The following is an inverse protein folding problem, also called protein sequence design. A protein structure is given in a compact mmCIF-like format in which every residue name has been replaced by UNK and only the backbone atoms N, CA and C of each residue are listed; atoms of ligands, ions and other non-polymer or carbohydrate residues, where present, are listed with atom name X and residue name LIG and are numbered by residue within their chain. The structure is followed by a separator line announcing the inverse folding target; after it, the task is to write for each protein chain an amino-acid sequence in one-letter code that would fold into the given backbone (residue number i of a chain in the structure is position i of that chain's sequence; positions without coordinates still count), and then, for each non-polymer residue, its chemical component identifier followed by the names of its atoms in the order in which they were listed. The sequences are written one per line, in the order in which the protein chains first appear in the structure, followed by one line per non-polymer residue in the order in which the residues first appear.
data_IF_755957098923
#
_entry.id   IF_755957098923
#
_cell.length_a   1.000
_cell.length_b   1.000
_cell.length_c   1.000
_cell.angle_alpha   90.00
_cell.angle_beta   90.00
_cell.angle_gamma   90.00
#
_symmetry.space_group_name_H-M   'P 1'
#
loop_
_entity.id
_entity.type
_entity.pdbx_description
1 polymer ?
#
# COMPACT_ATOMS: atom_id res chain seq x y z
N UNK A 1 -31.75 -0.64 -31.18
CA UNK A 1 -31.43 -1.19 -30.33
C UNK A 1 -31.77 -1.37 -29.31
N UNK A 2 -32.41 -2.13 -28.44
CA UNK A 2 -33.82 -2.03 -27.67
C UNK A 2 -33.07 -1.97 -26.29
N UNK A 3 -33.38 -0.78 -25.28
CA UNK A 3 -32.90 -0.90 -24.14
C UNK A 3 -33.58 -1.76 -23.52
N UNK A 4 -32.42 -2.28 -22.50
CA UNK A 4 -32.97 -3.33 -21.47
C UNK A 4 -32.60 -2.06 -20.10
N UNK A 5 -33.72 -2.55 -19.51
CA UNK A 5 -34.02 -1.82 -18.37
C UNK A 5 -33.52 -2.36 -17.36
N UNK A 6 -32.02 -1.91 -16.21
CA UNK A 6 -31.61 -2.27 -15.41
C UNK A 6 -32.34 -2.68 -14.21
N UNK A 7 -32.84 -4.31 -14.21
CA UNK A 7 -33.12 -4.77 -13.26
C UNK A 7 -33.29 -5.37 -11.95
N UNK A 8 -33.38 -4.64 -10.76
CA UNK A 8 -33.18 -4.46 -9.66
C UNK A 8 -34.06 -5.99 -9.30
N UNK A 9 -33.44 -6.85 -8.80
CA UNK A 9 -33.58 -7.72 -7.97
C UNK A 9 -33.33 -7.64 -6.54
N UNK A 10 -34.79 -7.68 -5.84
CA UNK A 10 -34.99 -7.95 -4.53
C UNK A 10 -34.41 -8.82 -3.92
N UNK A 11 -34.06 -9.55 -4.44
CA UNK A 11 -33.54 -10.88 -3.76
C UNK A 11 -31.59 -10.82 -4.12
N UNK A 12 -31.34 -11.43 -2.78
CA UNK A 12 -30.21 -11.51 -3.09
C UNK A 12 -29.66 -12.64 -3.45
N UNK A 13 -28.42 -12.91 -4.88
CA UNK A 13 -27.94 -13.38 -5.27
C UNK A 13 -26.85 -14.26 -4.92
N UNK A 14 -26.14 -13.76 -4.39
CA UNK A 14 -24.72 -13.41 -3.53
C UNK A 14 -24.81 -14.38 -2.72
N UNK A 15 -23.85 -15.38 -2.92
CA UNK A 15 -23.65 -16.63 -1.62
C UNK A 15 -22.16 -16.47 -0.86
N UNK A 16 -21.28 -15.74 -0.95
CA UNK A 16 -20.14 -15.39 -0.21
C UNK A 16 -20.44 -15.00 0.95
N UNK A 17 -19.75 -15.48 2.07
CA UNK A 17 -19.82 -15.70 3.53
C UNK A 17 -20.27 -13.99 3.74
N UNK A 18 -18.99 -13.11 3.15
CA UNK A 18 -19.65 -11.82 3.56
C UNK A 18 -19.18 -11.01 2.19
N UNK A 19 -19.75 -10.35 1.83
CA UNK A 19 -20.31 -9.64 0.51
C UNK A 19 -20.45 -7.89 1.24
N UNK A 20 -20.76 -7.09 -0.06
CA UNK A 20 -21.49 -5.91 0.26
C UNK A 20 -22.62 -5.39 -0.13
N UNK A 21 -23.05 -4.53 0.31
CA UNK A 21 -24.55 -3.79 -0.19
C UNK A 21 -23.91 -2.38 -0.22
N UNK A 22 -24.12 -1.81 -1.76
CA UNK A 22 -24.09 -0.62 -1.89
C UNK A 22 -24.79 0.54 -2.31
N UNK A 23 -24.88 1.30 -1.85
CA UNK A 23 -26.13 2.43 -2.19
C UNK A 23 -25.58 3.37 -2.24
N UNK A 24 -26.45 3.87 -3.65
CA UNK A 24 -25.98 5.18 -4.84
C UNK A 24 -26.42 6.53 -4.09
N UNK A 25 -26.09 7.62 -4.99
CA UNK A 25 -26.65 8.99 -4.17
C UNK A 25 -27.29 9.12 -5.02
N UNK A 26 -28.08 9.85 -5.08
CA UNK A 26 -30.04 10.03 -5.01
C UNK A 26 -29.57 10.64 -6.78
N UNK A 27 -29.91 10.27 -7.98
CA UNK A 27 -29.74 10.55 -9.06
C UNK A 27 -28.79 10.36 -9.75
N UNK A 28 -27.96 9.38 -8.52
CA UNK A 28 -26.59 9.14 -9.68
C UNK A 28 -26.84 7.48 -9.58
N UNK A 29 -27.48 6.43 -10.00
CA UNK A 29 -27.61 5.15 -10.16
C UNK A 29 -26.98 4.71 -11.40
N UNK A 30 -27.05 3.30 -11.45
CA UNK A 30 -27.45 3.03 -13.36
C UNK A 30 -28.52 3.06 -13.75
N UNK A 31 -29.37 3.59 -12.97
CA UNK A 31 -31.25 3.88 -13.99
C UNK A 31 -31.18 5.12 -14.11
N UNK A 32 -30.10 6.10 -13.31
CA UNK A 32 -30.20 7.55 -13.76
C UNK A 32 -28.92 7.82 -14.64
N UNK A 33 -27.64 7.58 -14.66
CA UNK A 33 -26.80 7.31 -15.24
C UNK A 33 -26.30 6.67 -16.81
N UNK A 34 -26.40 6.66 -17.85
CA UNK A 34 -26.05 5.77 -18.68
C UNK A 34 -24.88 5.45 -18.80
N UNK A 35 -23.69 6.43 -18.44
CA UNK A 35 -22.10 6.15 -18.45
C UNK A 35 -21.71 4.88 -17.50
N UNK A 36 -22.38 5.60 -16.19
CA UNK A 36 -22.23 4.41 -15.43
C UNK A 36 -22.95 3.26 -15.79
N UNK A 37 -24.21 2.45 -16.29
CA UNK A 37 -24.63 1.35 -16.63
C UNK A 37 -23.42 0.88 -17.70
N UNK A 38 -23.16 1.91 -18.41
CA UNK A 38 -22.02 0.95 -19.62
C UNK A 38 -20.92 0.58 -18.98
N UNK A 39 -20.67 1.48 -17.77
CA UNK A 39 -19.64 0.91 -17.24
C UNK A 39 -19.43 -0.91 -16.78
N UNK A 40 -20.64 -0.67 -15.90
CA UNK A 40 -21.48 -1.72 -15.39
C UNK A 40 -21.45 -3.29 -16.97
N UNK A 41 -21.81 -2.75 -17.56
CA UNK A 41 -22.28 -3.82 -18.42
C UNK A 41 -21.09 -3.84 -19.23
N UNK A 42 -20.05 -3.16 -19.41
CA UNK A 42 -18.61 -3.37 -20.13
C UNK A 42 -18.10 -4.16 -18.67
N UNK A 43 -18.18 -4.14 -17.50
CA UNK A 43 -17.16 -5.07 -16.69
C UNK A 43 -18.01 -6.75 -16.78
N UNK A 44 -19.29 -6.84 -16.84
CA UNK A 44 -19.87 -7.70 -16.82
C UNK A 44 -19.98 -8.58 -18.13
N UNK A 45 -19.46 -7.97 -19.13
CA UNK A 45 -19.06 -8.31 -20.20
C UNK A 45 -17.76 -9.27 -19.97
N UNK A 46 -16.60 -8.45 -19.68
CA UNK A 46 -15.38 -8.40 -20.38
C UNK A 46 -15.04 -10.05 -18.59
N UNK A 47 -15.81 -10.07 -18.04
CA UNK A 47 -15.93 -11.29 -16.45
C UNK A 47 -16.64 -12.11 -16.46
N UNK A 48 -17.19 -12.43 -17.85
CA UNK A 48 -18.91 -13.03 -17.97
C UNK A 48 -18.49 -14.16 -17.34
N UNK A 49 -17.20 -14.90 -17.54
CA UNK A 49 -16.96 -16.07 -17.27
C UNK A 49 -16.25 -16.26 -15.70
N UNK A 50 -15.68 -15.41 -15.10
CA UNK A 50 -15.45 -15.51 -13.86
C UNK A 50 -16.50 -15.22 -12.67
N UNK A 51 -17.39 -14.35 -12.74
CA UNK A 51 -18.66 -13.41 -12.05
C UNK A 51 -19.55 -14.72 -12.17
N UNK A 52 -19.98 -15.21 -11.13
CA UNK A 52 -20.86 -15.81 -10.53
C UNK A 52 -22.08 -15.56 -11.00
N UNK A 53 -22.60 -14.14 -11.06
CA UNK A 53 -23.49 -13.16 -11.27
C UNK A 53 -23.18 -12.23 -11.20
N UNK A 54 -23.78 -11.94 -12.52
CA UNK A 54 -23.59 -9.93 -13.52
C UNK A 54 -23.54 -8.87 -12.49
N UNK A 55 -22.75 -8.17 -12.33
CA UNK A 55 -23.24 -6.61 -11.40
C UNK A 55 -24.81 -6.01 -11.79
N UNK A 56 -25.03 -6.50 -12.62
CA UNK A 56 -26.17 -6.10 -12.94
C UNK A 56 -27.15 -6.72 -12.34
N UNK A 57 -27.05 -7.79 -12.27
CA UNK A 57 -28.13 -8.95 -11.51
C UNK A 57 -28.22 -9.38 -10.05
N UNK A 58 -26.91 -8.89 -9.56
CA UNK A 58 -26.58 -9.24 -8.10
C UNK A 58 -27.22 -7.39 -7.25
N UNK A 59 -27.20 -6.60 -8.17
CA UNK A 59 -27.37 -5.21 -7.40
C UNK A 59 -28.29 -4.90 -6.53
N UNK A 60 -28.58 -4.68 -5.37
CA UNK A 60 -27.70 -3.31 -4.51
C UNK A 60 -26.47 -4.54 -4.19
N UNK A 61 -26.11 -5.94 -4.31
CA UNK A 61 -25.57 -6.76 -3.69
C UNK A 61 -23.96 -7.13 -4.48
N UNK A 62 -22.91 -6.78 -3.86
CA UNK A 62 -21.65 -7.26 -4.80
C UNK A 62 -20.49 -8.26 -3.64
N UNK A 63 -20.20 -8.88 -4.49
CA UNK A 63 -19.17 -9.68 -4.07
C UNK A 63 -17.61 -7.99 -4.09
N UNK A 64 -16.87 -8.79 -2.65
CA UNK A 64 -16.01 -7.58 -2.99
C UNK A 64 -14.58 -7.71 -3.49
N UNK A 65 -14.84 -8.66 -4.87
CA UNK A 65 -13.81 -8.86 -6.51
C UNK A 65 -14.54 -7.50 -6.89
N UNK A 66 -16.36 -7.69 -7.27
CA UNK A 66 -16.88 -7.26 -8.14
C UNK A 66 -16.94 -5.15 -7.59
N UNK A 67 -17.16 -4.75 -6.26
CA UNK A 67 -17.15 -3.75 -5.49
C UNK A 67 -15.40 -3.18 -6.15
N UNK A 68 -14.41 -3.64 -5.99
CA UNK A 68 -12.83 -3.32 -6.66
C UNK A 68 -12.98 -2.95 -8.01
N UNK A 69 -13.68 -3.97 -8.41
CA UNK A 69 -13.36 -3.40 -10.04
C UNK A 69 -13.88 -2.31 -10.50
N UNK A 70 -15.19 -2.34 -9.82
CA UNK A 70 -16.18 -1.33 -10.27
C UNK A 70 -16.05 0.09 -9.71
N UNK A 71 -15.23 0.34 -8.25
CA UNK A 71 -14.91 1.21 -8.00
C UNK A 71 -13.71 2.06 -8.17
N UNK A 72 -12.92 1.39 -8.96
CA UNK A 72 -11.50 1.38 -9.70
C UNK A 72 -12.27 1.96 -11.10
N UNK A 73 -13.07 1.31 -11.79
CA UNK A 73 -13.63 2.00 -13.36
C UNK A 73 -14.27 3.30 -12.48
N UNK A 74 -14.88 3.54 -11.63
CA UNK A 74 -15.68 5.11 -11.40
C UNK A 74 -14.46 5.75 -10.94
N UNK A 75 -13.41 5.08 -10.01
CA UNK A 75 -11.98 6.34 -10.66
C UNK A 75 -11.71 6.70 -11.53
N UNK A 76 -11.28 5.63 -12.51
CA UNK A 76 -10.72 5.87 -13.83
C UNK A 76 -11.42 6.66 -14.54
N UNK A 77 -12.42 7.16 -15.04
CA UNK A 77 -13.62 7.78 -15.70
C UNK A 77 -13.86 8.81 -14.68
N UNK A 78 -14.60 8.95 -13.70
CA UNK A 78 -14.82 10.28 -13.02
C UNK A 78 -14.19 10.73 -12.13
N UNK A 79 -12.94 10.69 -11.62
CA UNK A 79 -11.52 11.20 -10.92
C UNK A 79 -12.53 11.16 -9.62
N UNK A 80 -13.43 11.17 -9.41
CA UNK A 80 -14.38 11.63 -8.10
C UNK A 80 -15.84 11.54 -8.20
N UNK A 81 -15.75 9.94 -7.17
CA UNK A 81 -17.38 9.60 -7.41
C UNK A 81 -17.71 9.26 -5.59
N UNK A 82 -18.98 9.61 -5.52
CA UNK A 82 -19.42 8.96 -3.89
C UNK A 82 -20.40 8.82 -4.44
N UNK A 83 -20.72 6.89 -3.20
CA UNK A 83 -21.84 6.68 -2.42
C UNK A 83 -22.50 6.96 -1.47
N UNK A 84 -23.36 7.07 -1.79
CA UNK A 84 -24.45 7.20 -0.13
C UNK A 84 -23.96 6.42 0.99
N UNK A 85 -23.77 4.96 0.64
CA UNK A 85 -23.13 3.94 1.47
C UNK A 85 -22.32 2.87 0.82
N UNK A 86 -21.66 2.34 1.43
CA UNK A 86 -21.02 0.78 0.98
C UNK A 86 -21.02 -0.05 2.92
N UNK A 87 -21.87 -1.35 2.64
CA UNK A 87 -22.17 -1.66 4.03
C UNK A 87 -21.41 -2.77 3.88
N UNK A 88 -21.05 -3.77 4.89
CA UNK A 88 -20.63 -5.35 4.51
C UNK A 88 -21.76 -6.21 4.97
N UNK A 89 -22.35 -7.09 4.43
CA UNK A 89 -23.16 -7.74 4.43
C UNK A 89 -23.09 -9.22 4.69
N UNK A 90 -23.86 -10.06 5.59
CA UNK A 90 -24.14 -11.69 5.29
C UNK A 90 -25.59 -11.90 5.40
N UNK A 91 -25.28 -13.44 4.89
CA UNK A 91 -26.72 -14.09 4.54
C UNK A 91 -27.13 -14.66 6.18
N UNK A 92 -28.80 -14.40 6.32
CA UNK A 92 -29.38 -14.88 7.54
C UNK A 92 -30.44 -15.77 6.66
N UNK A 93 -29.99 -16.74 6.49
CA UNK A 93 -31.24 -17.93 5.75
C UNK A 93 -30.71 -17.48 4.05
N UNK A 94 -31.68 -16.64 3.85
CA UNK A 94 -31.74 -16.16 2.55
C UNK A 94 -32.06 -14.37 2.19
N UNK A 95 -31.56 -13.94 3.21
CA UNK A 95 -31.95 -12.83 3.78
C UNK A 95 -30.40 -11.85 3.99
N UNK A 96 -30.21 -10.97 3.16
CA UNK A 96 -29.27 -10.11 3.03
C UNK A 96 -29.27 -9.38 4.10
N UNK A 97 -28.25 -9.23 5.34
CA UNK A 97 -28.42 -8.41 6.52
C UNK A 97 -26.96 -7.44 6.55
N UNK A 98 -27.17 -6.47 6.61
CA UNK A 98 -25.55 -5.26 7.12
C UNK A 98 -26.04 -5.39 8.37
N UNK A 99 -27.03 -5.44 8.93
CA UNK A 99 -27.56 -4.54 10.60
C UNK A 99 -25.98 -4.91 11.45
N UNK A 100 -25.78 -4.36 12.31
CA UNK A 100 -24.50 -4.59 13.10
C UNK A 100 -23.33 -4.72 12.88
N UNK A 101 -22.99 -4.75 10.94
CA UNK A 101 -22.47 -5.16 10.22
C UNK A 101 -21.26 -3.34 9.81
N UNK A 102 -20.23 -3.55 9.35
CA UNK A 102 -19.80 -2.14 9.43
C UNK A 102 -20.01 -1.48 8.07
N UNK A 103 -19.88 -0.62 8.13
CA UNK A 103 -20.27 0.59 6.49
C UNK A 103 -19.49 1.38 6.56
N UNK A 104 -19.38 2.61 5.21
CA UNK A 104 -18.71 3.46 5.53
C UNK A 104 -19.86 4.65 4.91
N UNK A 105 -20.15 5.62 5.15
CA UNK A 105 -21.13 6.61 4.56
C UNK A 105 -20.55 8.33 4.69
N UNK A 106 -20.52 9.09 4.41
CA UNK A 106 -20.38 8.29 2.27
C UNK A 106 -19.09 8.00 1.84
N UNK A 107 -19.13 7.72 0.83
CA UNK A 107 -18.00 6.26 0.78
C UNK A 107 -17.51 7.23 -0.46
N UNK A 108 -16.46 7.58 -0.65
CA UNK A 108 -15.90 8.80 -1.37
C UNK A 108 -14.88 7.88 -2.08
N UNK A 109 -14.98 8.10 -3.39
CA UNK A 109 -14.03 7.36 -4.84
C UNK A 109 -13.05 8.44 -5.32
N UNK A 110 -11.86 8.48 -5.17
CA UNK A 110 -11.10 9.50 -5.34
C UNK A 110 -9.78 9.18 -6.26
N UNK A 111 -9.18 10.23 -6.48
CA UNK A 111 -7.75 9.46 -6.89
C UNK A 111 -6.66 9.16 -5.98
N UNK A 112 -7.02 9.37 -4.61
CA UNK A 112 -6.36 8.86 -3.45
C UNK A 112 -6.86 7.11 -3.11
N UNK A 113 -8.34 6.40 -3.76
CA UNK A 113 -8.79 5.16 -3.28
C UNK A 113 -7.85 3.97 -3.96
N UNK A 114 -7.89 3.37 -2.84
CA UNK A 114 -6.67 2.28 -3.22
C UNK A 114 -7.39 0.37 -3.23
N UNK A 115 -8.27 0.82 -2.27
CA UNK A 115 -9.34 -0.47 -1.74
C UNK A 115 -10.66 -0.18 -0.78
N UNK A 116 -11.21 -0.51 -0.76
CA UNK A 116 -12.65 -0.71 -0.08
C UNK A 116 -12.09 -0.91 1.77
N UNK A 117 -11.54 -1.60 1.91
CA UNK A 117 -10.95 -1.90 3.24
C UNK A 117 -10.64 -0.75 4.37
N UNK A 118 -9.80 0.49 3.87
CA UNK A 118 -9.25 1.40 4.04
C UNK A 118 -10.54 2.40 4.46
N UNK A 119 -11.36 2.80 3.19
CA UNK A 119 -12.52 3.41 4.44
C UNK A 119 -13.38 2.86 5.29
N UNK A 120 -13.54 1.49 5.25
CA UNK A 120 -14.52 0.62 6.18
C UNK A 120 -13.17 0.70 7.59
N UNK A 121 -11.95 0.35 7.68
CA UNK A 121 -11.05 0.18 8.54
C UNK A 121 -11.44 1.70 9.34
N UNK A 122 -11.72 3.28 8.20
CA UNK A 122 -11.48 4.34 8.96
C UNK A 122 -13.03 4.61 9.45
N UNK A 123 -13.67 4.13 8.87
CA UNK A 123 -15.21 4.04 9.61
C UNK A 123 -15.33 3.38 10.70
N UNK A 124 -14.48 1.89 10.93
CA UNK A 124 -15.33 1.22 12.26
C UNK A 124 -14.44 1.84 12.95
N UNK A 125 -13.54 2.64 13.29
CA UNK A 125 -12.31 3.20 14.23
C UNK A 125 -12.68 4.68 14.75
N UNK A 126 -13.09 5.29 13.86
CA UNK A 126 -13.49 7.11 14.01
C UNK A 126 -15.14 7.02 14.38
N UNK A 127 -15.88 6.31 13.65
CA UNK A 127 -17.19 6.29 13.45
C UNK A 127 -17.95 6.11 14.36
N UNK A 128 -19.12 7.21 14.52
CA UNK A 128 -19.88 7.37 16.24
C UNK A 128 -20.86 5.85 15.93
N UNK A 129 -21.21 5.35 14.91
CA UNK A 129 -21.84 4.41 15.01
C UNK A 129 -21.46 3.24 15.92
N UNK A 130 -19.74 2.81 15.94
CA UNK A 130 -18.69 1.89 16.22
C UNK A 130 -18.16 2.15 17.88
N UNK A 131 -18.73 3.02 18.58
CA UNK A 131 -18.23 3.68 19.35
C UNK A 131 -18.55 2.61 20.94
N UNK A 132 -19.32 1.70 20.78
CA UNK A 132 -19.69 1.31 22.01
C UNK A 132 -19.04 -0.37 21.57
N UNK A 133 -18.36 -0.56 20.29
CA UNK A 133 -16.90 -1.32 20.24
C UNK A 133 -15.72 -1.42 21.23
N UNK A 134 -15.06 -1.95 21.63
CA UNK A 134 -13.79 -2.16 22.05
C UNK A 134 -12.65 -2.09 20.67
N UNK A 135 -11.63 -1.75 21.21
CA UNK A 135 -10.60 -2.08 19.85
C UNK A 135 -10.56 -3.17 19.54
N UNK A 136 -10.07 -4.25 20.78
CA UNK A 136 -9.88 -5.51 20.14
C UNK A 136 -11.22 -6.38 19.83
N UNK A 137 -12.06 -5.85 19.56
CA UNK A 137 -13.45 -6.67 19.05
C UNK A 137 -13.30 -6.03 17.77
N UNK A 138 -12.95 -4.88 17.35
CA UNK A 138 -13.15 -4.19 16.31
C UNK A 138 -12.11 -4.80 15.24
N UNK A 139 -10.51 -5.30 15.88
CA UNK A 139 -9.95 -5.55 14.97
C UNK A 139 -9.65 -7.03 15.16
N UNK A 140 -10.18 -7.99 15.78
CA UNK A 140 -10.55 -8.98 15.79
C UNK A 140 -11.92 -9.21 14.59
N UNK A 141 -12.57 -8.73 14.53
CA UNK A 141 -13.73 -8.74 13.67
C UNK A 141 -13.30 -8.35 12.39
N UNK A 142 -12.80 -7.59 11.76
CA UNK A 142 -11.37 -7.42 10.57
C UNK A 142 -10.09 -8.60 10.23
N UNK A 143 -9.68 -8.72 11.41
CA UNK A 143 -8.40 -9.87 11.30
C UNK A 143 -9.45 -11.24 10.87
N UNK A 144 -10.26 -11.45 11.93
CA UNK A 144 -10.60 -12.98 11.49
C UNK A 144 -11.82 -13.17 10.75
N UNK A 145 -12.68 -11.85 10.73
CA UNK A 145 -13.84 -12.22 9.37
C UNK A 145 -13.19 -11.37 7.83
N UNK A 146 -13.03 -9.67 8.30
CA UNK A 146 -13.45 -9.42 6.78
C UNK A 146 -11.71 -9.77 5.85
N UNK A 147 -11.05 -9.70 7.22
CA UNK A 147 -9.81 -9.85 5.78
C UNK A 147 -9.67 -11.57 4.97
N UNK A 148 -9.96 -12.65 5.62
CA UNK A 148 -10.08 -14.13 5.02
C UNK A 148 -11.15 -13.92 3.60
N UNK A 149 -12.06 -12.90 4.21
CA UNK A 149 -13.29 -12.68 3.00
C UNK A 149 -12.94 -12.22 1.98
N UNK A 150 -12.09 -11.12 2.25
CA UNK A 150 -11.39 -9.99 0.86
C UNK A 150 -11.01 -10.92 0.29
N UNK A 151 -9.99 -11.41 1.05
CA UNK A 151 -8.52 -12.35 0.18
C UNK A 151 -9.28 -13.18 -0.50
N UNK A 152 -9.84 -14.20 0.02
CA UNK A 152 -10.80 -15.30 -0.64
C UNK A 152 -11.69 -14.62 -1.75
N UNK A 153 -11.74 -13.22 -1.97
CA UNK A 153 -12.73 -13.17 -3.11
C UNK A 153 -12.10 -12.42 -4.33
N UNK A 154 -10.88 -11.65 -3.59
CA UNK A 154 -10.01 -10.81 -4.68
C UNK A 154 -8.73 -12.06 -4.96
N UNK A 155 -8.63 -13.17 -4.47
CA UNK A 155 -7.38 -14.23 -4.56
C UNK A 155 -5.73 -12.95 -4.35
N UNK A 156 -5.54 -12.97 -3.44
CA UNK A 156 -4.91 -12.02 -2.84
C UNK A 156 -4.06 -12.96 -2.43
N UNK A 157 -2.53 -12.49 -1.88
CA UNK A 157 -2.05 -12.60 -0.50
C UNK A 157 -2.26 -11.60 0.75
N UNK A 158 -1.92 -12.52 1.81
CA UNK A 158 -2.00 -11.51 3.15
C UNK A 158 -1.33 -10.11 3.48
N UNK A 159 0.07 -10.30 2.61
CA UNK A 159 1.17 -8.97 2.79
C UNK A 159 0.45 -7.81 1.66
N UNK A 160 -0.83 -8.16 1.27
CA UNK A 160 -1.58 -7.26 -0.08
C UNK A 160 -2.21 -6.59 1.01
N UNK A 161 -2.75 -7.10 2.41
CA UNK A 161 -4.06 -6.34 3.16
C UNK A 161 -3.40 -5.46 3.93
N UNK A 162 -3.88 -4.39 4.59
CA UNK A 162 -3.57 -3.08 4.97
C UNK A 162 -3.60 -3.87 6.04
N UNK A 163 -2.38 -2.94 7.15
CA UNK A 163 -2.28 -3.46 8.34
C UNK A 163 -3.78 -2.53 9.04
N UNK A 164 -4.26 -3.08 10.01
CA UNK A 164 -5.14 -2.57 11.06
C UNK A 164 -4.20 -2.08 12.24
N UNK A 165 -5.08 -0.54 12.12
CA UNK A 165 -4.20 0.59 13.06
C UNK A 165 -3.74 -0.03 14.11
N UNK A 166 -2.93 0.56 14.86
CA UNK A 166 -2.48 0.02 15.88
C UNK A 166 -3.37 1.09 17.47
N UNK A 167 -3.81 0.80 18.80
CA UNK A 167 -4.79 1.09 20.03
C UNK A 167 -3.78 2.55 19.86
N UNK A 168 -4.89 3.94 19.73
CA UNK A 168 -3.93 4.96 20.25
C UNK A 168 -3.47 5.66 18.79
N UNK A 169 -2.98 4.71 17.78
CA UNK A 169 -3.16 5.35 16.36
C UNK A 169 -3.69 6.50 15.82
N UNK A 170 -3.51 7.43 15.37
CA UNK A 170 -4.21 8.73 14.48
C UNK A 170 -4.49 8.39 13.01
N UNK A 171 -6.14 7.82 13.06
CA UNK A 171 -6.62 7.32 11.95
C UNK A 171 -6.46 8.72 11.13
N UNK A 172 -5.87 9.33 10.24
CA UNK A 172 -6.19 10.42 9.03
C UNK A 172 -7.88 10.47 8.67
N UNK A 173 -8.32 11.63 8.72
CA UNK A 173 -9.88 11.69 8.43
C UNK A 173 -9.99 11.92 6.75
N UNK A 174 -8.71 11.52 6.32
CA UNK A 174 -8.60 11.80 4.88
C UNK A 174 -8.80 10.39 3.95
N UNK A 175 -9.10 9.42 3.25
CA UNK A 175 -8.54 7.80 3.16
C UNK A 175 -7.27 8.17 2.16
N UNK A 176 -6.56 7.63 3.28
CA UNK A 176 -4.71 8.14 3.45
C UNK A 176 -4.49 6.96 4.59
N UNK A 177 -5.09 5.73 4.14
CA UNK A 177 -4.00 5.03 4.68
C UNK A 177 -2.84 4.62 3.65
N UNK A 178 -1.50 4.88 3.67
CA UNK A 178 -0.21 5.45 3.01
C UNK A 178 -0.13 4.24 1.91
N UNK A 179 -0.64 5.01 0.84
CA UNK A 179 -0.09 4.76 -0.53
C UNK A 179 -0.16 6.56 -1.07
N UNK A 180 0.87 7.41 -0.98
CA UNK A 180 0.85 8.34 -1.05
C UNK A 180 1.33 8.59 -2.89
N UNK A 181 0.46 9.30 -3.64
CA UNK A 181 0.60 10.06 -4.49
C UNK A 181 -0.58 10.74 -4.70
N UNK A 182 -0.36 12.26 -5.00
CA UNK A 182 -1.30 13.70 -4.89
C UNK A 182 -0.96 13.96 -6.17
N UNK A 183 -2.29 14.70 -6.68
CA UNK A 183 -1.73 15.93 -8.10
C UNK A 183 -2.39 16.63 -7.37
N UNK A 184 -2.48 18.42 -7.38
CA UNK A 184 -3.20 19.24 -6.62
C UNK A 184 -3.47 20.18 -8.19
N UNK A 185 -4.08 20.82 -8.14
CA UNK A 185 -5.04 21.94 -8.97
C UNK A 185 -5.18 23.29 -8.07
N UNK A 186 -4.70 24.34 -8.78
CA UNK A 186 -4.52 25.45 -8.27
C UNK A 186 -6.52 26.37 -8.27
N UNK A 187 -6.68 27.05 -7.51
CA UNK A 187 -8.00 28.49 -7.97
C UNK A 187 -7.02 29.69 -8.14
N UNK A 188 -7.56 30.60 -9.26
CA UNK A 188 -7.10 32.11 -9.81
C UNK A 188 -8.16 32.63 -9.28
N UNK A 189 -7.51 33.70 -8.65
CA UNK A 189 -8.75 35.44 -8.74
C UNK A 189 -9.23 36.13 -9.84
N UNK A 190 -10.31 36.14 -9.56
CA UNK A 190 -10.74 37.60 -10.53
C UNK A 190 -11.36 37.99 -9.72
N UNK A 191 -11.38 39.38 -9.89
CA UNK A 191 -12.72 40.91 -9.11
C UNK A 191 -13.90 41.04 -10.08
N UNK A 192 -14.89 41.29 -9.80
CA UNK A 192 -15.40 43.21 -9.30
C UNK A 192 -16.60 43.23 -9.12
N UNK A 193 -17.60 44.88 -9.42
CA UNK A 193 -17.48 45.43 -7.61
C UNK A 193 -18.84 45.62 -7.53
N UNK A 194 -19.22 46.18 -6.41
CA UNK A 194 -20.46 46.96 -6.64
C UNK A 194 -20.33 48.21 -5.24
N UNK A 195 -20.50 49.42 -5.37
CA UNK A 195 -20.43 50.64 -4.33
C UNK A 195 -21.39 50.47 -3.41
N UNK A 196 -21.15 50.82 -2.09
CA UNK A 196 -21.93 51.52 -1.30
C UNK A 196 -20.96 52.69 -0.47
N UNK A 197 -21.56 53.90 -0.38
CA UNK A 197 -21.17 55.22 0.65
C UNK A 197 -21.37 54.61 1.99
N UNK A 198 -20.81 54.95 3.30
CA UNK A 198 -21.17 55.40 4.41
C UNK A 198 -19.86 56.11 4.98
N UNK A 199 -19.96 56.64 5.53
CA UNK A 199 -19.11 57.82 6.54
C UNK A 199 -18.99 57.04 7.74
N UNK A 200 -17.80 56.79 7.75
CA UNK A 200 -16.92 55.62 9.24
C UNK A 200 -16.42 56.68 10.32
N UNK A 201 -16.52 56.93 11.55
CA UNK A 201 -15.69 57.70 12.37
C UNK A 201 -13.71 57.19 12.34
N UNK A 202 -13.23 58.31 12.69
CA UNK A 202 -12.07 57.74 12.65
C UNK A 202 -11.04 56.90 13.52
N UNK A 203 -11.66 57.52 14.74
CA UNK A 203 -11.58 56.36 15.85
C UNK A 203 -11.47 54.77 16.06
N UNK A 204 -12.77 54.68 15.06
CA UNK A 204 -12.82 53.35 15.19
C UNK A 204 -11.98 52.69 14.07
N UNK A 205 -11.35 53.53 12.91
CA UNK A 205 -10.18 52.82 12.13
C UNK A 205 -9.02 53.13 12.54
N UNK A 206 -8.44 53.37 13.33
CA UNK A 206 -7.27 52.87 14.11
C UNK A 206 -7.06 51.66 15.34
N UNK A 207 -8.58 51.63 16.20
CA UNK A 207 -8.54 50.58 16.74
C UNK A 207 -8.89 49.00 16.12
N UNK A 208 -9.08 49.39 14.34
CA UNK A 208 -9.07 47.76 13.87
C UNK A 208 -7.89 48.02 13.14
N UNK A 209 -7.71 49.11 12.40
CA UNK A 209 -5.40 48.81 12.19
C UNK A 209 -4.69 48.15 13.62
N UNK A 210 -5.03 48.98 14.44
CA UNK A 210 -4.35 47.70 15.22
C UNK A 210 -4.42 46.24 15.52
N UNK A 211 -5.94 46.05 15.66
CA UNK A 211 -5.84 44.65 15.68
C UNK A 211 -5.55 43.68 14.48
N UNK A 212 -5.48 44.05 13.50
CA UNK A 212 -5.12 43.62 11.96
C UNK A 212 -3.93 43.48 11.59
N UNK A 213 -2.97 44.36 13.07
CA UNK A 213 -1.45 44.34 12.50
C UNK A 213 -0.86 43.08 13.45
N UNK A 214 -1.88 43.14 14.69
CA UNK A 214 -1.59 41.86 15.78
C UNK A 214 -1.82 40.86 14.81
N UNK A 215 -2.89 40.34 14.47
CA UNK A 215 -3.04 39.39 13.78
C UNK A 215 -2.29 38.66 12.45
N UNK A 216 -1.75 40.11 12.25
CA UNK A 216 -0.87 39.51 10.98
C UNK A 216 0.58 39.31 11.43
N UNK A 217 1.05 39.37 12.10
CA UNK A 217 2.42 39.36 13.14
C UNK A 217 2.11 37.91 13.58
N UNK A 218 0.95 37.43 14.44
CA UNK A 218 0.91 36.12 14.86
C UNK A 218 0.47 35.02 13.76
N UNK A 219 0.48 35.42 12.66
CA UNK A 219 -0.01 34.42 11.30
C UNK A 219 1.14 34.35 10.68
N UNK A 220 2.03 35.13 10.67
CA UNK A 220 3.44 35.15 10.64
C UNK A 220 4.51 33.98 11.10
N UNK A 221 4.37 34.12 12.41
CA UNK A 221 4.99 33.47 13.49
C UNK A 221 4.80 31.90 13.35
N UNK A 222 3.13 32.01 13.19
CA UNK A 222 2.52 30.09 13.07
C UNK A 222 2.65 29.70 12.08
N UNK A 223 2.82 30.50 10.82
CA UNK A 223 2.92 29.53 9.48
C UNK A 223 4.85 29.62 9.27
N UNK A 224 5.41 30.47 9.53
CA UNK A 224 7.24 29.59 9.84
C UNK A 224 7.22 28.19 10.88
N UNK A 225 6.69 28.76 11.81
CA UNK A 225 6.75 27.18 12.40
C UNK A 225 5.96 25.95 12.30
N UNK A 226 5.15 26.06 11.77
CA UNK A 226 4.37 25.35 10.34
C UNK A 226 5.37 24.89 9.01
N UNK A 227 6.23 25.87 8.61
CA UNK A 227 7.00 25.42 7.52
C UNK A 227 8.34 24.44 7.96
N UNK A 228 8.60 24.66 9.00
CA UNK A 228 9.85 24.08 9.73
C UNK A 228 9.53 22.65 10.67
N UNK A 229 8.44 22.69 10.62
CA UNK A 229 7.65 21.75 11.08
C UNK A 229 7.23 20.46 9.90
N UNK A 230 6.80 21.30 9.00
CA UNK A 230 6.39 20.76 7.72
C UNK A 230 7.61 20.17 6.28
N UNK A 231 8.64 21.00 6.96
CA UNK A 231 9.61 20.19 6.40
C UNK A 231 10.47 19.04 7.08
N UNK A 232 10.41 19.35 8.21
CA UNK A 232 11.03 18.27 9.37
C UNK A 232 10.46 16.65 8.69
N UNK A 233 9.14 16.50 8.44
CA UNK A 233 8.13 16.13 8.29
C UNK A 233 8.18 15.43 6.75
N UNK A 234 8.76 16.50 5.69
CA UNK A 234 9.25 15.81 4.67
C UNK A 234 10.11 15.09 4.31
N UNK A 235 11.56 15.57 4.87
CA UNK A 235 12.55 15.10 4.84
C UNK A 235 12.38 13.81 5.74
N UNK A 236 11.51 12.97 6.64
CA UNK A 236 11.19 12.05 7.42
C UNK A 236 10.70 11.09 6.24
N UNK A 237 9.41 12.01 5.70
CA UNK A 237 9.12 11.21 4.70
C UNK A 237 9.86 10.82 3.38
N UNK A 238 10.67 11.32 3.07
CA UNK A 238 11.70 11.07 2.14
C UNK A 238 12.48 10.22 2.85
N UNK A 239 13.21 10.29 3.48
CA UNK A 239 13.79 9.04 4.24
C UNK A 239 13.02 7.44 4.29
N UNK A 240 11.97 7.54 5.26
CA UNK A 240 10.77 6.20 4.90
C UNK A 240 10.73 6.04 3.50
N UNK A 241 10.50 6.63 3.12
CA UNK A 241 10.12 6.16 1.40
C UNK A 241 11.53 5.54 0.46
N UNK A 242 12.70 6.02 0.94
CA UNK A 242 13.76 5.50 0.46
C UNK A 242 13.86 4.20 0.96
N UNK A 243 13.75 4.07 2.46
CA UNK A 243 13.72 2.76 3.23
C UNK A 243 13.03 1.66 2.76
N UNK A 244 11.62 2.22 2.45
CA UNK A 244 10.85 1.04 2.02
C UNK A 244 11.19 0.82 0.43
N UNK A 245 11.41 1.57 -0.66
CA UNK A 245 11.91 1.15 -2.06
C UNK A 245 13.31 0.24 -1.36
N UNK A 246 13.82 0.66 -0.51
CA UNK A 246 15.27 -0.56 -0.54
C UNK A 246 14.47 -1.72 0.46
N UNK A 247 14.09 -2.03 0.93
CA UNK A 247 13.20 -2.97 1.69
C UNK A 247 12.24 -3.63 0.60
N UNK A 248 11.86 -3.13 -0.32
CA UNK A 248 10.55 -3.86 -1.44
C UNK A 248 11.93 -4.31 -2.39
N UNK A 249 12.93 -3.53 -2.61
CA UNK A 249 14.21 -3.82 -3.87
C UNK A 249 14.89 -5.40 -3.29
N UNK A 250 15.12 -5.21 -2.02
CA UNK A 250 15.58 -6.38 -1.22
C UNK A 250 14.29 -7.88 -1.27
N UNK A 251 12.98 -7.38 -1.08
CA UNK A 251 12.12 -8.56 -0.28
C UNK A 251 12.06 -9.08 -2.01
N UNK A 252 11.69 -8.58 -3.27
CA UNK A 252 11.29 -8.70 -4.75
C UNK A 252 12.47 -9.87 -5.12
N UNK A 253 13.64 -9.83 -4.55
CA UNK A 253 15.57 -10.10 -5.17
C UNK A 253 15.96 -11.16 -4.10
N UNK A 254 15.56 -11.49 -3.15
CA UNK A 254 16.26 -11.45 -2.36
C UNK A 254 16.33 -13.02 -2.07
N UNK A 255 15.15 -13.61 -2.57
CA UNK A 255 15.01 -15.40 -2.81
C UNK A 255 16.42 -15.69 -4.38
N UNK A 256 16.08 -14.77 -5.23
CA UNK A 256 17.08 -15.28 -6.40
C UNK A 256 18.42 -15.03 -5.99
N UNK A 257 18.46 -13.55 -5.32
CA UNK A 257 20.32 -13.36 -4.74
C UNK A 257 20.88 -14.33 -3.54
N UNK A 258 19.74 -14.98 -3.04
CA UNK A 258 20.48 -15.89 -1.95
C UNK A 258 20.52 -17.26 -2.75
N UNK A 259 19.85 -17.99 -3.98
CA UNK A 259 19.90 -18.78 -4.51
C UNK A 259 21.35 -18.75 -5.51
N UNK A 260 21.51 -17.17 -6.11
CA UNK A 260 22.73 -17.16 -6.95
C UNK A 260 23.94 -17.19 -5.72
N UNK A 261 23.77 -17.15 -4.72
CA UNK A 261 25.00 -17.15 -3.23
C UNK A 261 25.00 -18.32 -3.18
N UNK A 262 23.70 -19.31 -2.96
CA UNK A 262 24.36 -20.39 -2.64
C UNK A 262 24.62 -21.75 -3.46
N UNK A 263 25.10 -20.82 -5.05
CA UNK A 263 25.69 -21.25 -6.23
C UNK A 263 27.28 -20.78 -5.96
N UNK A 264 27.35 -19.80 -5.71
CA UNK A 264 28.43 -18.94 -5.39
C UNK A 264 29.84 -19.94 -4.66
N UNK A 265 29.05 -19.57 -3.63
CA UNK A 265 29.36 -20.08 -2.38
C UNK A 265 30.62 -21.20 -2.54
N UNK A 266 29.45 -22.56 -2.58
CA UNK A 266 30.69 -23.84 -2.96
C UNK A 266 31.65 -23.94 -3.65
N UNK A 267 31.35 -22.83 -4.44
CA UNK A 267 32.63 -22.65 -5.66
C UNK A 267 34.03 -21.45 -5.06
N UNK A 268 33.63 -20.86 -4.24
CA UNK A 268 34.15 -19.89 -3.58
C UNK A 268 35.18 -20.42 -2.71
N UNK A 269 34.75 -21.45 -1.55
CA UNK A 269 35.45 -22.59 -0.91
C UNK A 269 36.10 -23.90 -1.63
N UNK A 270 35.81 -23.85 -2.89
CA UNK A 270 36.16 -25.16 -3.48
C UNK A 270 37.95 -24.91 -3.78
N UNK A 271 38.53 -23.88 -3.36
CA UNK A 271 39.96 -23.78 -3.60
C UNK A 271 40.12 -23.69 -5.19
N UNK A 272 39.76 -23.67 -5.95
CA UNK A 272 40.03 -23.36 -7.52
C UNK A 272 39.26 -22.34 -8.06
N UNK A 273 40.06 -21.44 -8.43
CA UNK A 273 39.63 -19.93 -9.09
C UNK A 273 38.96 -20.05 -10.50
N UNK A 274 39.37 -20.87 -11.10
CA UNK A 274 38.24 -21.49 -12.43
C UNK A 274 36.86 -21.13 -12.66
N UNK A 275 36.75 -21.48 -11.08
CA UNK A 275 35.13 -21.99 -10.48
C UNK A 275 34.49 -20.68 -10.42
N UNK A 276 35.18 -19.89 -9.76
CA UNK A 276 34.85 -18.24 -9.66
C UNK A 276 34.14 -17.55 -11.93
N UNK A 277 34.62 -17.85 -12.28
CA UNK A 277 34.64 -17.17 -13.25
C UNK A 277 33.17 -16.81 -13.98
N UNK A 278 31.67 -17.32 -14.12
CA UNK A 278 30.71 -17.09 -14.27
C UNK A 278 30.21 -16.14 -13.08
N UNK A 279 30.38 -16.09 -12.08
CA UNK A 279 30.26 -15.46 -10.49
C UNK A 279 30.77 -13.90 -10.69
N UNK A 280 31.74 -13.69 -10.93
CA UNK A 280 32.67 -12.61 -10.29
C UNK A 280 32.45 -11.46 -11.64
N UNK A 281 32.33 -9.87 -11.04
CA UNK A 281 32.57 -9.00 -11.85
C UNK A 281 33.84 -8.38 -12.35
N UNK A 282 34.03 -8.43 -14.17
CA UNK A 282 35.17 -7.72 -14.45
C UNK A 282 35.70 -6.69 -13.67
N UNK A 283 35.60 -6.07 -12.52
CA UNK A 283 35.89 -5.04 -11.46
C UNK A 283 36.50 -5.38 -10.40
N UNK A 284 36.96 -5.38 -9.14
CA UNK A 284 38.00 -5.58 -7.96
C UNK A 284 37.57 -6.63 -7.73
N UNK A 285 36.39 -7.32 -8.03
CA UNK A 285 36.36 -8.84 -7.95
C UNK A 285 36.46 -9.81 -8.40
N UNK A 286 36.75 -9.37 -9.74
CA UNK A 286 38.01 -10.30 -10.25
C UNK A 286 38.86 -10.77 -9.80
N UNK A 287 39.95 -9.98 -8.40
CA UNK A 287 40.68 -10.42 -8.07
C UNK A 287 40.44 -11.39 -7.00
N UNK A 288 39.00 -12.13 -6.56
CA UNK A 288 38.76 -12.40 -4.95
C UNK A 288 39.82 -14.12 -5.43
N UNK A 289 39.87 -14.51 -4.16
CA UNK A 289 40.82 -15.41 -4.28
C UNK A 289 39.80 -16.67 -4.02
N UNK A 290 39.69 -17.96 -3.81
CA UNK A 290 39.15 -18.62 -3.61
C UNK A 290 39.51 -19.13 -2.36
N UNK A 291 38.87 -19.78 -1.15
CA UNK A 291 39.42 -21.00 -0.17
C UNK A 291 39.32 -21.82 -0.05
N UNK A 292 39.79 -22.82 0.90
CA UNK A 292 39.62 -24.14 1.09
C UNK A 292 38.99 -24.36 1.85
N UNK A 293 38.06 -25.34 1.59
CA UNK A 293 36.87 -25.96 2.52
C UNK A 293 35.70 -26.50 2.37
N UNK A 294 34.69 -27.25 2.83
CA UNK A 294 33.58 -27.88 2.66
C UNK A 294 32.73 -26.99 3.64
N UNK A 295 31.28 -26.41 2.20
CA UNK A 295 29.91 -25.32 3.36
C UNK A 295 29.50 -27.00 3.88
N UNK A 296 29.02 -27.12 5.33
CA UNK A 296 28.21 -28.00 6.08
C UNK A 296 26.73 -27.18 6.23
N UNK A 297 27.24 -25.66 6.37
CA UNK A 297 25.60 -25.06 6.73
C UNK A 297 25.76 -23.51 6.01
N UNK A 298 24.76 -23.23 5.01
CA UNK A 298 25.11 -21.76 4.47
C UNK A 298 23.53 -21.00 4.91
N UNK A 299 23.53 -20.19 5.94
CA UNK A 299 22.19 -19.11 6.32
C UNK A 299 22.27 -17.86 5.77
N UNK A 300 21.85 -17.33 5.28
CA UNK A 300 21.22 -15.66 5.11
C UNK A 300 21.39 -15.39 6.20
N UNK A 301 22.07 -14.32 7.00
CA UNK A 301 21.51 -13.70 7.91
C UNK A 301 20.73 -12.16 7.97
N UNK A 302 21.50 -11.56 6.52
CA UNK A 302 20.79 -10.67 6.43
C UNK A 302 21.31 -9.93 4.49
N UNK A 303 20.53 -9.23 3.97
CA UNK A 303 20.41 -8.43 2.59
C UNK A 303 20.24 -7.33 2.94
N UNK A 304 21.08 -6.24 1.97
CA UNK A 304 20.44 -4.57 2.22
C UNK A 304 20.73 -4.65 1.04
N UNK A 305 20.35 -3.53 0.59
CA UNK A 305 20.47 -2.89 -1.28
C UNK A 305 21.19 -1.34 -0.24
N UNK A 306 22.42 -1.32 -0.99
CA UNK A 306 23.11 -0.20 -1.15
C UNK A 306 22.42 0.72 -2.90
N UNK A 307 21.87 1.68 -2.06
CA UNK A 307 21.01 2.46 -3.61
C UNK A 307 22.28 3.06 -4.31
N UNK A 308 23.10 4.07 -3.59
CA UNK A 308 24.14 4.53 -4.16
C UNK A 308 24.62 3.62 -5.54
N UNK A 309 25.11 2.64 -5.22
CA UNK A 309 26.16 1.50 -5.46
C UNK A 309 25.03 0.72 -6.84
N UNK A 310 23.85 0.48 -6.01
CA UNK A 310 23.12 -0.30 -7.24
C UNK A 310 23.06 -1.41 -6.57
N UNK A 311 23.91 -2.15 -5.53
CA UNK A 311 24.25 -3.01 -4.88
C UNK A 311 23.88 -4.27 -3.98
N UNK A 312 23.88 -5.37 -4.12
CA UNK A 312 22.67 -5.99 -2.54
C UNK A 312 24.22 -6.44 -1.53
N UNK A 313 24.16 -5.89 -0.72
CA UNK A 313 25.27 -6.60 0.19
C UNK A 313 24.92 -7.52 1.11
N UNK A 314 25.27 -8.74 1.27
CA UNK A 314 24.95 -10.01 1.62
C UNK A 314 25.69 -9.96 3.04
N UNK A 315 24.62 -10.88 3.59
CA UNK A 315 25.51 -11.51 5.11
C UNK A 315 25.17 -13.01 5.63
N UNK A 316 25.91 -13.82 5.55
CA UNK A 316 25.73 -15.18 5.41
C UNK A 316 26.11 -15.85 6.81
N UNK A 317 26.09 -16.34 7.60
CA UNK A 317 26.33 -17.47 8.61
C UNK A 317 26.79 -18.77 7.67
N UNK A 318 27.81 -19.19 7.77
CA UNK A 318 28.46 -20.38 7.05
C UNK A 318 28.84 -21.07 8.21
N UNK A 319 28.92 -22.55 8.37
CA UNK A 319 30.02 -23.66 8.91
C UNK A 319 30.49 -24.00 7.62
N UNK A 320 32.05 -23.71 8.36
CA UNK A 320 33.27 -24.78 7.10
C UNK A 320 33.89 -26.17 7.59
N UNK A 321 33.66 -27.21 7.13
CA UNK A 321 34.69 -28.41 7.65
C UNK A 321 35.89 -27.88 6.40
N UNK A 322 36.92 -27.65 7.70
CA UNK A 322 38.28 -27.73 6.79
C UNK A 322 39.09 -28.52 8.00
N UNK A 323 39.51 -29.94 6.97
CA UNK A 323 40.94 -30.73 7.64
C UNK A 323 40.54 -31.11 8.91
N UNK A 324 39.18 -31.32 9.19
CA UNK A 324 38.05 -32.29 10.09
C UNK A 324 37.68 -31.19 11.35
N UNK A 325 38.26 -29.70 10.85
CA UNK A 325 37.81 -28.83 12.18
C UNK A 325 36.62 -27.96 11.49
N UNK A 326 35.63 -28.19 12.38
CA UNK A 326 34.28 -27.27 11.93
C UNK A 326 34.55 -25.53 12.27
N UNK A 327 34.23 -24.68 11.74
CA UNK A 327 34.35 -23.24 12.16
C UNK A 327 33.25 -22.53 11.72
N UNK A 328 32.57 -21.85 12.84
CA UNK A 328 31.58 -20.93 12.08
C UNK A 328 32.03 -19.49 11.93
N UNK A 329 31.51 -18.89 10.66
CA UNK A 329 32.25 -17.76 10.20
C UNK A 329 31.11 -17.01 9.74
N UNK A 330 31.14 -15.25 10.04
CA UNK A 330 30.28 -14.62 9.19
C UNK A 330 30.94 -13.94 7.65
N UNK A 331 30.25 -14.25 6.26
CA UNK A 331 31.05 -13.76 5.12
C UNK A 331 29.79 -12.60 5.16
N UNK A 332 30.44 -11.71 4.47
CA UNK A 332 29.76 -10.75 3.96
C UNK A 332 30.84 -10.51 2.88
N UNK A 333 29.82 -10.26 1.48
CA UNK A 333 30.12 -9.76 0.42
C UNK A 333 29.16 -8.90 -0.43
N UNK A 334 29.17 -8.49 -2.08
CA UNK A 334 28.60 -7.53 -2.80
C UNK A 334 28.19 -8.42 -3.96
N UNK A 335 26.83 -7.90 -4.25
CA UNK A 335 26.38 -8.84 -5.46
C UNK A 335 25.38 -7.61 -5.95
N UNK A 336 25.52 -7.68 -7.20
CA UNK A 336 25.07 -6.59 -8.93
C UNK A 336 24.11 -7.42 -9.93
N UNK A 337 22.77 -6.76 -10.20
CA UNK A 337 22.42 -7.59 -11.01
C UNK A 337 22.77 -7.07 -12.41
N UNK A 338 23.58 -8.54 -13.12
CA UNK A 338 23.81 -8.29 -14.22
C UNK A 338 22.84 -9.57 -15.43
N UNK A 339 22.10 -9.40 -16.38
CA UNK A 339 21.07 -9.66 -17.24
C UNK A 339 21.91 -10.65 -17.87
N UNK A 340 22.92 -10.14 -18.41
CA UNK A 340 24.01 -10.78 -19.86
C UNK A 340 24.46 -11.74 -19.05
N UNK A 341 24.82 -11.94 -18.09
CA UNK A 341 25.44 -12.58 -17.31
C UNK A 341 24.88 -14.52 -16.72
N UNK A 342 25.70 -15.84 -16.67
CA UNK A 342 24.50 -16.51 -16.71
C UNK A 342 23.74 -16.83 -15.41
N UNK A 343 23.92 -16.39 -14.32
CA UNK A 343 22.93 -16.41 -13.25
C UNK A 343 22.10 -15.47 -12.80
N UNK A 344 22.13 -14.38 -13.99
CA UNK A 344 21.57 -12.69 -13.65
C UNK A 344 22.58 -12.24 -12.82
N UNK A 345 23.63 -12.54 -12.22
CA UNK A 345 23.84 -11.59 -10.84
C UNK A 345 25.59 -11.82 -10.92
N UNK A 346 26.22 -10.98 -9.95
CA UNK A 346 27.64 -11.14 -10.40
C UNK A 346 28.54 -10.21 -8.86
N UNK A 347 28.95 -10.69 -8.25
CA UNK A 347 29.88 -10.33 -6.93
C UNK A 347 30.49 -9.37 -7.65
N UNK A 348 30.64 -8.87 -6.75
CA UNK A 348 31.84 -7.03 -7.11
C UNK A 348 32.72 -6.94 -5.96
N UNK A 349 32.89 -7.15 -5.28
CA UNK A 349 33.45 -7.17 -3.87
C UNK A 349 33.88 -8.40 -3.48
N UNK A 350 34.98 -8.32 -2.68
CA UNK A 350 35.70 -9.58 -2.11
C UNK A 350 35.50 -10.07 -1.14
N UNK A 351 35.04 -11.19 -0.67
CA UNK A 351 34.67 -11.74 0.40
C UNK A 351 35.19 -11.30 1.62
N UNK A 352 34.59 -11.11 2.38
CA UNK A 352 35.02 -10.75 4.16
C UNK A 352 34.40 -11.54 5.11
N UNK A 353 35.42 -12.37 5.71
CA UNK A 353 35.19 -13.43 6.96
C UNK A 353 35.34 -12.68 8.10
N UNK A 354 34.43 -12.62 8.86
CA UNK A 354 34.82 -12.78 10.67
C UNK A 354 34.22 -13.64 11.49
N UNK A 355 34.55 -14.07 12.48
CA UNK A 355 34.38 -15.19 13.36
C UNK A 355 32.93 -15.09 13.83
N UNK A 356 32.21 -16.06 13.89
CA UNK A 356 30.92 -16.19 14.34
C UNK A 356 30.91 -16.70 15.92
N UNK A 357 30.43 -15.38 16.71
CA UNK A 357 30.33 -15.79 17.72
C UNK A 357 28.91 -15.93 18.45
N UNK A 358 28.86 -17.50 18.55
CA UNK A 358 27.31 -17.69 19.46
C UNK A 358 27.22 -17.33 20.55
N UNK A 359 26.39 -16.28 21.28
CA UNK A 359 26.40 -16.40 22.53
C UNK A 359 25.50 -17.78 23.04
N UNK A 360 26.65 -18.17 24.09
CA UNK A 360 25.71 -19.52 24.81
C UNK A 360 24.56 -19.04 25.60
#
# INVERSE_FOLDING_TARGET
MAFIPFKKSNKCVVTDGLFLEVTWEDGKSPEDDSELLGIIEGLDQQYLDSFQHTIEESSPYMTFQQAELLFQSLKDVYGHFQLKKVAICHLEGKEAVSEGEVFASPFIIDSRYQNLLLPLIQSIMIGQDFQSYTYQEKREYFVNQIYPAYKVSLGIQESALPLFPEEGEQIPLDNTFVANRRVASIPTTSSEPRKANSIFSLKKVYLLMGLLATLAVGGIISSVSLHAELSKQKEQVNYLYQELKTTQAVTEKEHQIDVFSRYFLPNYYSGKKENLNDFLSDGDAKYTVPKEGSLQSVILEKLQYDAKMKHYQLTYVLTIKEKDQLTSVRLEFEVKEQPSRKYGYVVTSEPKETPYLMRN
#
